data_IF_671920523840
#
_entry.id   IF_671920523840
#
_cell.length_a   1.000
_cell.length_b   1.000
_cell.length_c   1.000
_cell.angle_alpha   90.00
_cell.angle_beta   90.00
_cell.angle_gamma   90.00
#
_symmetry.space_group_name_H-M   'P 1'
#
loop_
_entity.id
_entity.type
_entity.pdbx_description
1 polymer ?
#
# COMPACT_ATOMS: atom_id res chain seq x y z
N UNK A 1 -4.83 29.41 -5.49
CA UNK A 1 -4.77 30.27 -3.97
C UNK A 1 -3.39 29.89 -4.12
N UNK A 2 -2.42 28.78 -3.85
CA UNK A 2 -1.03 28.51 -3.95
C UNK A 2 -0.38 29.83 -4.77
N UNK A 3 -0.76 29.84 -5.96
CA UNK A 3 -0.06 31.23 -7.38
C UNK A 3 -0.25 32.33 -6.36
N UNK A 4 -1.08 32.65 -5.67
CA UNK A 4 -1.28 34.32 -5.55
C UNK A 4 0.01 34.17 -4.34
N UNK A 5 -0.42 33.21 -3.23
CA UNK A 5 0.71 33.15 -2.48
C UNK A 5 2.28 33.22 -3.03
N UNK A 6 2.16 32.90 -3.51
CA UNK A 6 3.87 32.79 -4.12
C UNK A 6 4.79 34.24 -4.31
N UNK A 7 3.49 35.21 -5.20
CA UNK A 7 3.54 36.68 -5.62
C UNK A 7 3.49 37.38 -4.06
N UNK A 8 3.04 36.78 -3.29
CA UNK A 8 2.71 38.00 -1.73
C UNK A 8 4.32 37.03 -0.77
N UNK A 9 4.79 36.37 -1.48
CA UNK A 9 6.44 35.49 -0.98
C UNK A 9 7.04 36.33 -2.04
N UNK A 10 7.02 36.91 -3.39
CA UNK A 10 8.31 37.18 -4.46
C UNK A 10 8.39 37.15 -5.15
N UNK A 11 7.72 35.78 -5.51
CA UNK A 11 7.78 35.04 -6.55
C UNK A 11 7.82 35.16 -7.66
N UNK A 12 8.42 35.60 -9.08
CA UNK A 12 7.52 36.16 -10.00
C UNK A 12 7.54 34.96 -10.96
N UNK A 13 6.33 34.90 -12.31
CA UNK A 13 6.26 33.78 -12.82
C UNK A 13 7.09 32.54 -13.37
N UNK A 14 6.62 31.71 -13.18
CA UNK A 14 7.49 30.21 -14.42
C UNK A 14 7.38 30.63 -15.31
N UNK A 15 8.47 30.00 -16.15
CA UNK A 15 8.27 29.81 -17.84
C UNK A 15 7.86 28.13 -17.82
N UNK A 16 7.89 27.62 -16.59
CA UNK A 16 7.73 25.79 -16.74
C UNK A 16 6.14 25.58 -17.15
N UNK A 17 5.89 24.45 -17.62
CA UNK A 17 4.61 24.27 -17.80
C UNK A 17 3.84 23.28 -17.12
N UNK A 18 3.74 23.77 -16.29
CA UNK A 18 2.78 22.73 -14.50
C UNK A 18 3.77 23.40 -13.16
N UNK A 19 4.62 24.54 -13.59
CA UNK A 19 4.73 25.12 -11.85
C UNK A 19 3.56 25.33 -11.24
N UNK A 20 3.68 25.93 -9.88
CA UNK A 20 2.64 26.27 -9.21
C UNK A 20 2.82 28.31 -9.90
N UNK A 21 3.89 28.56 -9.48
CA UNK A 21 3.83 29.76 -10.49
C UNK A 21 3.74 29.99 -11.78
N UNK A 22 3.48 29.13 -12.70
CA UNK A 22 3.20 29.40 -14.09
C UNK A 22 1.75 30.10 -14.12
N UNK A 23 2.43 30.76 -15.54
CA UNK A 23 1.51 31.86 -16.35
C UNK A 23 0.08 31.89 -16.57
N UNK A 24 0.01 30.40 -16.81
CA UNK A 24 -1.44 29.97 -17.49
C UNK A 24 -2.18 29.12 -16.36
N UNK A 25 -3.11 29.41 -16.08
CA UNK A 25 -4.27 28.60 -15.17
C UNK A 25 -4.50 27.41 -15.74
N UNK A 26 -4.42 26.22 -15.53
CA UNK A 26 -4.74 24.98 -16.06
C UNK A 26 -6.06 24.35 -14.75
N UNK A 27 -7.17 24.35 -15.63
CA UNK A 27 -8.19 23.37 -15.20
C UNK A 27 -8.02 21.58 -15.25
N UNK A 28 -8.46 20.93 -14.28
CA UNK A 28 -8.49 19.81 -14.45
C UNK A 28 -7.96 18.80 -12.94
N UNK A 29 -8.20 17.73 -13.02
CA UNK A 29 -7.97 16.84 -11.39
C UNK A 29 -6.96 17.08 -11.01
N UNK A 30 -5.90 17.15 -11.77
CA UNK A 30 -4.29 17.33 -11.37
C UNK A 30 -4.04 18.46 -10.49
N UNK A 31 -5.17 19.18 -10.27
CA UNK A 31 -4.76 20.66 -9.97
C UNK A 31 -5.71 20.62 -8.56
N UNK A 32 -6.58 19.70 -7.89
CA UNK A 32 -6.68 19.55 -6.94
C UNK A 32 -5.59 19.30 -5.60
N UNK A 33 -4.68 18.73 -5.88
CA UNK A 33 -3.70 18.76 -5.05
C UNK A 33 -2.16 19.30 -5.97
N UNK A 34 -2.02 20.37 -6.13
CA UNK A 34 -0.97 20.82 -6.58
C UNK A 34 0.59 20.72 -6.45
N UNK A 35 1.44 20.21 -6.98
CA UNK A 35 2.81 19.53 -6.33
C UNK A 35 3.39 21.01 -6.75
N UNK A 36 4.59 21.16 -6.10
CA UNK A 36 5.79 22.31 -6.35
C UNK A 36 6.52 22.08 -7.54
N UNK A 37 7.02 22.48 -8.68
CA UNK A 37 7.66 22.32 -9.50
C UNK A 37 9.18 22.61 -8.97
N UNK A 38 10.05 22.06 -9.55
CA UNK A 38 11.63 22.19 -9.01
C UNK A 38 11.83 23.57 -9.11
N UNK A 39 11.55 24.48 -10.22
CA UNK A 39 11.42 25.93 -10.01
C UNK A 39 10.55 26.75 -9.04
N UNK A 40 9.40 26.08 -8.75
CA UNK A 40 8.76 26.73 -7.79
C UNK A 40 9.78 26.52 -6.61
N UNK A 41 10.13 25.43 -6.18
CA UNK A 41 11.21 25.24 -4.50
C UNK A 41 12.33 26.13 -4.69
N UNK A 42 12.96 26.40 -6.22
CA UNK A 42 14.46 27.09 -5.89
C UNK A 42 14.29 28.54 -5.86
N UNK A 43 12.78 28.72 -6.98
CA UNK A 43 12.75 30.23 -6.96
C UNK A 43 12.76 30.59 -5.03
N UNK A 44 11.88 30.00 -4.34
CA UNK A 44 11.94 30.26 -3.13
C UNK A 44 12.67 30.33 -1.96
N UNK A 45 13.47 29.10 -2.20
CA UNK A 45 14.76 28.96 -1.46
C UNK A 45 16.26 29.64 -1.97
N UNK A 46 16.12 30.29 -3.24
CA UNK A 46 16.62 31.55 -3.63
C UNK A 46 16.10 32.95 -2.39
N UNK A 47 15.28 33.12 -2.44
CA UNK A 47 14.69 34.52 -2.05
C UNK A 47 14.73 34.42 -0.36
N UNK A 48 14.80 32.94 0.74
CA UNK A 48 14.40 32.83 1.90
C UNK A 48 15.73 31.53 2.28
N UNK A 49 16.09 31.72 1.41
CA UNK A 49 17.40 30.63 1.61
C UNK A 49 16.76 29.19 2.19
N UNK A 50 17.41 28.01 1.69
CA UNK A 50 16.87 26.66 2.05
C UNK A 50 17.35 26.58 3.49
N UNK A 51 15.85 25.95 4.38
CA UNK A 51 15.99 25.44 5.73
C UNK A 51 16.72 24.60 6.24
N UNK A 52 17.47 25.77 7.28
CA UNK A 52 18.98 24.75 7.52
C UNK A 52 18.69 23.55 8.54
N UNK A 53 17.43 23.75 8.70
CA UNK A 53 16.83 22.06 9.47
C UNK A 53 16.56 21.42 7.93
N UNK A 54 16.26 20.16 7.83
CA UNK A 54 15.75 19.15 7.13
C UNK A 54 14.57 19.16 7.78
N UNK A 55 13.44 19.80 6.74
CA UNK A 55 11.54 19.68 7.32
C UNK A 55 11.56 18.63 8.14
N UNK A 56 11.31 19.04 9.73
CA UNK A 56 10.95 18.28 10.82
C UNK A 56 10.26 17.24 9.95
N UNK A 57 10.70 16.08 10.10
CA UNK A 57 9.35 15.40 9.28
C UNK A 57 7.87 15.53 9.89
N UNK A 58 6.77 15.96 9.46
CA UNK A 58 5.70 15.70 10.66
C UNK A 58 5.52 14.73 11.26
N UNK A 59 4.86 14.76 12.24
CA UNK A 59 5.10 12.94 12.77
C UNK A 59 3.46 12.39 12.40
N UNK A 60 3.86 10.93 11.92
CA UNK A 60 2.79 10.50 11.29
C UNK A 60 1.18 10.06 12.51
N UNK A 61 -0.02 10.37 11.24
CA UNK A 61 -0.96 10.31 12.33
C UNK A 61 -0.79 9.35 13.08
N UNK A 62 -1.48 9.67 14.95
CA UNK A 62 -1.37 8.85 15.82
C UNK A 62 -1.64 7.00 15.34
N UNK A 63 -2.76 7.05 14.18
CA UNK A 63 -3.31 5.92 13.85
C UNK A 63 -2.45 4.91 12.91
N UNK A 64 -1.51 5.84 12.13
CA UNK A 64 -0.59 5.41 11.24
C UNK A 64 0.69 4.21 11.87
N UNK A 65 1.21 4.94 13.02
CA UNK A 65 1.71 4.28 13.96
C UNK A 65 1.09 3.19 15.06
N UNK A 66 0.08 2.70 14.81
CA UNK A 66 -0.26 1.17 15.36
C UNK A 66 0.18 0.21 14.83
N UNK A 67 1.58 -0.33 15.52
CA UNK A 67 2.16 -1.32 14.90
C UNK A 67 1.41 -2.75 13.97
N UNK A 68 0.25 -2.59 13.34
CA UNK A 68 -0.48 -3.60 12.90
C UNK A 68 -0.41 -3.35 11.54
N UNK A 69 -0.53 -3.90 10.43
CA UNK A 69 -0.89 -3.86 9.21
C UNK A 69 -2.61 -4.68 8.86
N UNK A 70 -3.15 -4.24 8.04
CA UNK A 70 -4.36 -4.85 8.31
C UNK A 70 -4.56 -5.06 6.44
N UNK A 71 -4.02 -4.52 5.64
CA UNK A 71 -3.76 -5.01 4.07
C UNK A 71 -2.57 -4.37 3.95
N UNK A 72 -1.39 -5.23 2.82
CA UNK A 72 -0.87 -4.89 2.07
C UNK A 72 -0.65 -5.14 0.76
N UNK A 73 -0.02 -4.50 0.05
CA UNK A 73 0.08 -4.75 -1.87
C UNK A 73 1.29 -4.44 -2.21
N UNK A 74 2.26 -5.46 -3.20
CA UNK A 74 3.59 -4.75 -3.91
C UNK A 74 3.50 -4.12 -5.25
N UNK A 75 3.30 -3.67 -5.56
CA UNK A 75 2.99 -2.89 -7.31
C UNK A 75 4.32 -2.70 -8.20
N UNK A 76 4.45 -3.98 -8.94
CA UNK A 76 5.64 -4.36 -9.43
C UNK A 76 6.12 -3.44 -10.81
N UNK A 77 4.99 -2.07 -11.05
CA UNK A 77 5.07 -1.34 -12.06
C UNK A 77 6.01 0.40 -11.32
N UNK A 78 5.29 0.62 -10.17
CA UNK A 78 6.13 1.52 -9.21
C UNK A 78 6.97 1.68 -8.20
N UNK A 79 6.97 -0.16 -8.45
CA UNK A 79 7.86 -0.84 -7.20
C UNK A 79 7.59 -0.28 -6.15
N UNK A 80 6.69 -0.18 -5.58
CA UNK A 80 6.14 0.80 -4.37
C UNK A 80 5.08 -1.00 -3.45
N UNK A 81 5.68 -0.63 -2.12
CA UNK A 81 4.66 -1.44 -1.33
C UNK A 81 3.91 -0.62 -0.43
N UNK A 82 2.72 -0.97 -1.03
CA UNK A 82 1.35 0.01 -0.30
C UNK A 82 0.47 -0.84 0.90
N UNK A 83 0.67 -0.05 1.55
CA UNK A 83 0.17 -0.45 3.45
C UNK A 83 -0.91 0.85 3.77
N UNK A 84 -2.23 -0.64 4.44
CA UNK A 84 -3.41 -0.08 4.98
C UNK A 84 -2.92 -0.21 6.15
N UNK A 85 -3.90 1.14 6.78
CA UNK A 85 -3.83 0.56 8.15
C UNK A 85 -4.79 1.57 8.70
N UNK A 86 -6.06 1.30 9.60
CA UNK A 86 -7.52 1.85 9.49
C UNK A 86 -7.98 2.73 8.49
N UNK A 87 -7.77 4.31 8.67
CA UNK A 87 -8.32 4.86 7.55
C UNK A 87 -6.87 5.56 6.61
N UNK A 88 -6.07 5.19 6.78
CA UNK A 88 -4.54 5.36 5.90
C UNK A 88 -4.13 4.55 4.84
N UNK A 89 -3.30 5.33 4.63
CA UNK A 89 -2.53 4.95 3.32
C UNK A 89 -1.04 5.59 2.76
N UNK A 90 0.13 4.22 2.71
CA UNK A 90 1.64 4.81 2.12
C UNK A 90 2.06 3.81 1.61
N UNK A 91 2.97 4.58 1.27
CA UNK A 91 4.24 3.50 0.47
C UNK A 91 5.36 3.85 1.72
N UNK A 92 5.94 2.22 1.37
CA UNK A 92 7.19 1.95 2.30
C UNK A 92 8.43 2.91 1.60
N UNK A 93 8.42 2.71 0.35
CA UNK A 93 9.05 3.54 -0.54
C UNK A 93 9.03 4.45 -0.60
N UNK A 94 8.26 5.40 -0.07
CA UNK A 94 8.05 7.05 0.12
C UNK A 94 8.73 7.78 1.05
N UNK A 95 8.29 9.03 1.47
CA UNK A 95 8.56 9.49 2.38
C UNK A 95 7.53 9.53 3.49
N UNK A 96 7.71 9.17 5.18
CA UNK A 96 6.41 9.43 5.98
C UNK A 96 5.40 10.42 5.61
N UNK A 97 5.58 11.62 5.27
CA UNK A 97 5.02 12.81 4.72
C UNK A 97 3.82 12.18 3.49
N UNK A 98 4.06 11.09 3.14
CA UNK A 98 3.11 10.82 2.22
C UNK A 98 1.69 9.73 2.80
N UNK A 99 1.77 9.68 4.09
CA UNK A 99 0.66 8.91 4.84
C UNK A 99 -0.82 9.90 4.24
N UNK A 100 -1.30 9.26 3.65
CA UNK A 100 -2.54 9.87 3.32
C UNK A 100 -3.78 9.20 3.31
N UNK A 101 -5.10 9.84 3.72
CA UNK A 101 -6.26 9.32 4.15
C UNK A 101 -6.65 8.43 2.75
N UNK A 102 -7.09 6.87 2.84
CA UNK A 102 -7.95 5.89 2.11
C UNK A 102 -8.59 6.43 0.85
N UNK A 103 -9.68 7.66 1.98
CA UNK A 103 -11.01 8.31 0.73
C UNK A 103 -10.33 9.46 0.05
N UNK A 104 -8.97 9.98 -0.10
CA UNK A 104 -8.31 10.89 -0.43
C UNK A 104 -7.50 10.39 -1.95
N UNK A 105 -7.05 9.13 -1.53
CA UNK A 105 -5.79 8.18 -2.78
C UNK A 105 -7.11 7.29 -3.25
N UNK A 106 -8.26 7.27 -2.59
CA UNK A 106 -9.05 5.77 -3.55
C UNK A 106 -10.69 6.60 -2.73
N UNK A 107 -11.40 7.36 -3.60
CA UNK A 107 -12.41 8.26 -3.84
C UNK A 107 -13.61 6.99 -3.77
N UNK A 108 -13.49 5.91 -4.30
CA UNK A 108 -14.21 4.39 -4.12
C UNK A 108 -14.35 3.66 -2.77
N UNK A 109 -13.54 4.23 -1.92
CA UNK A 109 -13.43 3.78 -0.67
C UNK A 109 -13.79 4.37 0.48
N UNK A 110 -14.33 3.70 1.54
CA UNK A 110 -15.04 4.91 2.28
C UNK A 110 -14.06 4.69 3.53
N UNK A 111 -12.88 3.91 3.73
CA UNK A 111 -12.28 3.82 5.05
C UNK A 111 -11.56 2.31 5.00
N UNK A 112 -10.55 1.90 5.85
CA UNK A 112 -10.39 0.67 6.11
C UNK A 112 -10.31 -0.50 4.52
N UNK A 113 -9.10 -1.11 4.62
CA UNK A 113 -9.10 -2.52 3.86
C UNK A 113 -8.97 -3.51 4.53
N UNK A 114 -9.22 -4.26 4.32
CA UNK A 114 -9.35 -6.31 4.90
C UNK A 114 -8.35 -7.00 4.32
N UNK A 115 -8.03 -6.74 2.81
CA UNK A 115 -6.84 -7.36 1.61
C UNK A 115 -6.66 -6.93 0.98
N UNK A 116 -5.66 -7.15 0.33
CA UNK A 116 -5.39 -6.12 -1.10
C UNK A 116 -4.55 -7.15 -1.63
N UNK A 117 -4.35 -7.13 -2.98
CA UNK A 117 -2.79 -7.77 -4.03
C UNK A 117 -2.91 -7.01 -5.20
N UNK A 118 -1.91 -7.29 -5.47
CA UNK A 118 -1.63 -6.76 -7.40
C UNK A 118 -1.66 -8.18 -8.38
N UNK A 119 -2.40 -8.01 -8.90
CA UNK A 119 -1.46 -9.25 -9.99
C UNK A 119 -1.19 -8.55 -11.30
N UNK A 120 0.47 -8.67 -11.68
CA UNK A 120 0.90 -8.10 -13.15
C UNK A 120 0.46 -9.07 -14.17
N UNK A 121 0.05 -10.20 -14.09
CA UNK A 121 -0.28 -10.84 -15.13
C UNK A 121 -1.60 -10.52 -15.69
N UNK A 122 -2.47 -9.24 -15.05
CA UNK A 122 -3.79 -8.71 -15.66
C UNK A 122 -3.90 -7.33 -15.21
N UNK A 123 -2.84 -6.93 -14.88
CA UNK A 123 -2.18 -5.56 -14.14
C UNK A 123 -3.56 -4.99 -13.49
N UNK A 124 -3.87 -5.48 -12.23
CA UNK A 124 -4.95 -5.00 -11.26
C UNK A 124 -4.59 -5.60 -10.18
N UNK A 125 -4.79 -4.03 -9.11
CA UNK A 125 -4.97 -4.61 -7.86
C UNK A 125 -6.55 -5.02 -7.03
N UNK A 126 -6.57 -5.62 -6.37
CA UNK A 126 -7.63 -6.08 -5.98
C UNK A 126 -7.68 -5.77 -4.15
N UNK A 127 -8.80 -4.64 -4.14
CA UNK A 127 -8.92 -4.61 -2.62
C UNK A 127 -10.09 -5.38 -2.43
N UNK A 128 -10.11 -5.68 -0.89
CA UNK A 128 -11.03 -6.18 -0.27
C UNK A 128 -11.52 -5.78 0.54
N UNK A 129 -12.61 -5.31 0.76
CA UNK A 129 -13.56 -4.71 2.15
C UNK A 129 -15.26 -5.45 2.43
N UNK A 130 -15.13 -5.84 3.59
CA UNK A 130 -16.28 -6.80 3.99
C UNK A 130 -16.68 -8.03 2.48
N UNK A 131 -17.62 -7.53 2.41
CA UNK A 131 -18.31 -8.58 0.97
C UNK A 131 -18.07 -8.41 -0.08
N UNK A 132 -17.03 -7.15 -0.12
CA UNK A 132 -16.65 -6.48 -1.84
C UNK A 132 -15.47 -6.47 -2.17
N UNK A 133 -15.22 -7.13 -3.20
CA UNK A 133 -13.99 -6.27 -3.82
C UNK A 133 -13.92 -5.55 -5.21
N UNK A 134 -13.22 -4.75 -4.69
CA UNK A 134 -13.08 -3.61 -5.35
C UNK A 134 -11.97 -3.65 -6.10
N UNK A 135 -11.90 -3.95 -7.87
CA UNK A 135 -11.06 -4.05 -8.55
C UNK A 135 -10.53 -2.66 -9.61
N UNK A 136 -9.03 -2.56 -9.62
CA UNK A 136 -8.86 -0.98 -10.02
C UNK A 136 -7.50 -1.35 -10.66
N UNK A 137 -7.03 -0.49 -11.66
CA UNK A 137 -5.56 -0.55 -12.18
C UNK A 137 -4.88 1.19 -11.66
N UNK A 138 -3.96 1.73 -12.25
CA UNK A 138 -2.82 2.22 -11.34
C UNK A 138 -3.73 3.63 -12.00
N UNK A 139 -4.94 3.67 -12.75
CA UNK A 139 -5.30 4.78 -13.26
C UNK A 139 -6.94 5.56 -12.82
N UNK A 140 -7.58 4.18 -12.60
CA UNK A 140 -9.16 4.29 -12.40
C UNK A 140 -9.74 2.87 -11.69
N UNK A 141 -10.86 3.20 -10.89
CA UNK A 141 -11.75 2.26 -10.68
C UNK A 141 -12.04 1.29 -11.64
N UNK A 142 -12.51 0.32 -11.81
CA UNK A 142 -13.06 -0.50 -12.57
C UNK A 142 -14.28 -1.30 -12.47
N UNK A 143 -14.34 -2.02 -11.18
CA UNK A 143 -15.60 -2.74 -10.63
C UNK A 143 -15.38 -2.92 -9.40
N UNK A 144 -17.06 -3.12 -8.61
CA UNK A 144 -16.95 -3.41 -7.59
C UNK A 144 -18.05 -4.79 -7.63
N UNK A 145 -17.69 -5.61 -7.10
CA UNK A 145 -18.61 -7.44 -7.05
C UNK A 145 -18.46 -7.84 -5.72
N UNK A 146 -19.08 -9.02 -5.36
CA UNK A 146 -19.25 -9.52 -3.96
C UNK A 146 -18.11 -10.65 -3.92
N UNK A 147 -17.41 -10.42 -2.90
CA UNK A 147 -16.41 -11.71 -2.47
C UNK A 147 -16.43 -12.97 -4.04
N UNK A 148 -17.92 -13.45 -3.34
CA UNK A 148 -17.96 -14.68 -3.79
C UNK A 148 -18.36 -15.08 -5.56
N UNK A 149 -18.79 -13.65 -6.20
CA UNK A 149 -18.93 -13.21 -7.57
C UNK A 149 -17.10 -13.07 -8.05
N UNK A 150 -16.71 -12.64 -7.21
CA UNK A 150 -14.65 -12.98 -7.76
C UNK A 150 -14.34 -13.86 -7.61
N UNK A 151 -14.47 -14.40 -6.66
CA UNK A 151 -13.73 -15.67 -6.50
C UNK A 151 -14.74 -16.31 -5.65
N UNK A 152 -14.76 -17.78 -6.71
CA UNK A 152 -15.17 -19.03 -5.78
C UNK A 152 -15.60 -19.40 -4.58
N UNK A 153 -16.79 -19.20 -4.17
CA UNK A 153 -16.33 -20.02 -2.42
C UNK A 153 -15.68 -19.17 -1.44
N UNK A 154 -14.85 -18.03 -1.48
CA UNK A 154 -14.62 -17.41 -1.08
C UNK A 154 -15.73 -16.58 0.16
N UNK A 155 -15.41 -16.93 1.13
CA UNK A 155 -16.20 -15.84 2.04
C UNK A 155 -15.92 -14.47 2.19
N UNK A 156 -16.82 -13.40 3.14
CA UNK A 156 -17.30 -12.27 3.15
C UNK A 156 -15.67 -11.63 4.40
N UNK A 157 -15.05 -11.01 4.51
CA UNK A 157 -14.48 -10.31 5.54
C UNK A 157 -12.93 -11.27 5.21
N UNK A 158 -12.17 -11.34 4.21
CA UNK A 158 -10.99 -12.12 4.27
C UNK A 158 -10.14 -11.31 4.81
N UNK A 159 -9.49 -11.90 5.57
CA UNK A 159 -8.11 -11.32 6.61
C UNK A 159 -6.88 -10.94 6.04
N UNK A 160 -6.25 -11.35 4.68
CA UNK A 160 -5.07 -11.24 3.62
C UNK A 160 -5.11 -11.82 2.32
N UNK A 161 -4.85 -11.14 1.28
CA UNK A 161 -4.88 -11.90 0.35
C UNK A 161 -3.02 -11.34 -0.77
N UNK A 162 -2.79 -12.80 -1.51
CA UNK A 162 -1.51 -12.19 -1.85
C UNK A 162 -1.80 -13.49 -3.34
N UNK A 163 -1.17 -12.64 -4.52
CA UNK A 163 -0.89 -13.17 -5.64
C UNK A 163 1.02 -13.37 -5.67
N UNK A 164 1.11 -14.80 -5.54
CA UNK A 164 2.20 -15.36 -5.49
C UNK A 164 2.92 -16.22 -7.00
N UNK A 165 4.18 -14.94 -7.08
CA UNK A 165 4.74 -14.87 -8.49
C UNK A 165 5.07 -16.46 -8.89
N UNK A 166 5.83 -16.77 -7.78
CA UNK A 166 6.39 -17.80 -7.77
C UNK A 166 5.33 -19.41 -8.16
N UNK A 167 4.14 -19.28 -7.66
CA UNK A 167 3.33 -20.22 -7.72
C UNK A 167 2.19 -20.37 -8.60
N UNK A 168 2.19 -19.15 -9.84
CA UNK A 168 1.52 -18.16 -10.25
C UNK A 168 -0.40 -18.67 -9.65
N UNK A 169 -0.05 -18.37 -8.55
CA UNK A 169 -1.66 -18.37 -7.97
C UNK A 169 -2.01 -17.27 -7.12
N UNK A 170 -3.31 -17.11 -7.00
CA UNK A 170 -3.76 -16.10 -5.94
C UNK A 170 -4.39 -17.18 -4.41
N UNK A 171 -3.50 -16.39 -3.19
CA UNK A 171 -3.79 -16.67 -2.28
C UNK A 171 -4.67 -16.28 -1.21
N UNK A 172 -5.87 -16.18 -0.85
CA UNK A 172 -6.65 -15.79 -0.15
C UNK A 172 -6.97 -16.31 1.36
N UNK A 173 -6.49 -15.67 2.31
CA UNK A 173 -6.37 -15.77 3.88
C UNK A 173 -7.97 -15.88 4.37
N UNK A 174 -8.81 -16.35 4.99
CA UNK A 174 -9.30 -16.75 5.88
C UNK A 174 -9.53 -17.50 7.41
N UNK A 175 -9.37 -16.44 8.54
CA UNK A 175 -8.66 -17.18 9.63
C UNK A 175 -7.51 -18.23 9.61
N UNK A 176 -7.69 -19.24 9.63
CA UNK A 176 -6.77 -20.77 9.71
C UNK A 176 -6.60 -21.18 8.29
N UNK A 177 -7.67 -20.79 7.21
CA UNK A 177 -8.27 -21.30 5.92
C UNK A 177 -7.36 -20.47 4.70
N UNK A 178 -6.43 -21.30 4.22
CA UNK A 178 -6.05 -20.42 2.56
C UNK A 178 -7.32 -20.64 1.20
N UNK A 179 -7.47 -20.13 0.77
CA UNK A 179 -7.93 -20.56 -0.35
C UNK A 179 -7.21 -20.24 -2.06
N UNK A 180 -6.77 -21.16 -2.37
CA UNK A 180 -6.13 -21.00 -3.65
C UNK A 180 -6.72 -20.93 -5.24
N UNK A 181 -6.50 -20.02 -5.84
CA UNK A 181 -7.02 -19.91 -6.79
C UNK A 181 -6.06 -19.38 -8.26
N UNK A 182 -6.39 -20.47 -9.36
CA UNK A 182 -5.81 -19.30 -10.84
C UNK A 182 -6.27 -19.22 -11.80
N UNK A 183 -6.52 -17.92 -11.98
CA UNK A 183 -7.28 -16.62 -12.00
C UNK A 183 -8.56 -16.74 -11.52
N UNK A 184 -9.66 -17.59 -11.97
CA UNK A 184 -10.94 -17.44 -11.54
C UNK A 184 -11.25 -18.67 -11.11
N UNK A 185 -10.25 -20.00 -11.49
CA UNK A 185 -10.92 -21.21 -11.52
C UNK A 185 -10.05 -21.30 -9.28
N UNK A 186 -11.04 -21.80 -8.57
CA UNK A 186 -10.77 -22.31 -7.58
C UNK A 186 -10.29 -23.69 -7.25
N UNK A 187 -8.92 -23.96 -6.82
CA UNK A 187 -8.42 -24.72 -6.50
C UNK A 187 -8.82 -25.32 -5.53
N UNK A 188 -9.41 -25.27 -4.62
CA UNK A 188 -9.36 -25.77 -3.23
C UNK A 188 -8.90 -24.76 -1.90
N UNK A 189 -9.21 -25.49 -0.81
CA UNK A 189 -9.23 -25.13 0.47
C UNK A 189 -7.94 -25.60 1.35
N UNK A 190 -7.32 -25.59 1.69
CA UNK A 190 -6.68 -26.12 3.02
C UNK A 190 -6.07 -24.76 4.39
N UNK A 191 -5.77 -26.02 5.57
CA UNK A 191 -5.21 -25.20 6.86
C UNK A 191 -3.40 -24.53 6.32
N UNK A 192 -3.91 -23.20 6.94
CA UNK A 192 -2.40 -22.63 6.91
C UNK A 192 -0.92 -23.67 7.43
N UNK A 193 -1.32 -24.28 8.74
CA UNK A 193 -0.65 -25.56 9.39
C UNK A 193 -0.24 -26.86 8.50
N UNK A 194 -1.22 -27.10 6.89
CA UNK A 194 -1.11 -27.75 6.48
C UNK A 194 -0.48 -27.42 4.38
N UNK A 195 -0.36 -26.66 4.13
CA UNK A 195 0.28 -26.08 3.17
C UNK A 195 1.88 -26.67 3.75
N UNK A 196 2.66 -26.75 1.86
CA UNK A 196 3.72 -27.58 2.19
C UNK A 196 5.17 -26.40 1.76
N UNK A 197 4.75 -25.74 2.73
CA UNK A 197 5.68 -24.56 3.39
C UNK A 197 6.67 -25.07 4.02
N UNK A 198 7.82 -24.59 4.65
CA UNK A 198 8.77 -25.52 5.69
C UNK A 198 8.69 -24.37 6.80
N UNK A 199 8.91 -24.82 8.23
CA UNK A 199 8.82 -23.99 9.51
C UNK A 199 7.69 -23.10 9.66
N UNK A 200 6.42 -23.41 9.04
CA UNK A 200 5.94 -21.90 9.24
C UNK A 200 5.68 -22.04 10.46
N UNK A 201 5.57 -20.54 11.17
CA UNK A 201 5.47 -20.17 12.64
C UNK A 201 4.04 -20.23 12.75
N UNK A 202 4.10 -20.89 14.07
CA UNK A 202 2.69 -21.47 14.98
C UNK A 202 1.76 -20.10 15.19
N UNK A 203 2.62 -19.29 15.49
CA UNK A 203 1.37 -17.70 15.38
C UNK A 203 0.48 -17.44 14.19
N UNK A 204 0.70 -18.04 12.92
CA UNK A 204 0.35 -17.75 12.01
C UNK A 204 -0.79 -19.11 11.53
N UNK A 205 -0.76 -20.17 12.74
CA UNK A 205 -1.96 -21.45 12.31
C UNK A 205 -3.26 -20.88 12.39
N UNK A 206 -3.70 -19.47 13.24
CA UNK A 206 -5.07 -18.93 13.90
C UNK A 206 -5.44 -18.08 12.70
N UNK A 207 -4.36 -17.13 11.38
CA UNK A 207 -4.84 -16.44 10.32
C UNK A 207 -3.49 -15.52 10.33
N UNK A 208 -3.44 -14.99 9.11
CA UNK A 208 -2.78 -13.99 9.40
C UNK A 208 -3.50 -12.79 8.92
N UNK A 209 -2.85 -11.71 8.99
CA UNK A 209 -3.58 -10.10 9.31
C UNK A 209 -3.32 -9.25 7.83
N UNK A 210 -1.99 -9.70 6.84
CA UNK A 210 -1.35 -8.72 5.64
C UNK A 210 -0.57 -9.97 5.05
N UNK A 211 -0.40 -9.96 3.92
CA UNK A 211 0.60 -10.55 2.80
C UNK A 211 1.40 -9.57 1.37
N UNK A 212 2.90 -9.65 1.92
CA UNK A 212 3.20 -9.18 0.47
C UNK A 212 4.30 -9.78 0.37
N UNK A 213 3.92 -10.46 -1.33
CA UNK A 213 4.83 -10.99 -2.20
C UNK A 213 6.01 -9.86 -2.85
N UNK A 214 7.27 -9.60 -1.79
CA UNK A 214 8.19 -8.44 -2.46
C UNK A 214 9.17 -8.69 -3.16
N UNK A 215 9.36 -9.01 -4.46
CA UNK A 215 9.89 -9.85 -5.85
C UNK A 215 11.44 -9.48 -5.61
N UNK A 216 11.32 -7.24 -5.36
CA UNK A 216 12.99 -7.30 -5.14
C UNK A 216 13.86 -7.80 -4.30
N UNK A 217 13.07 -8.58 -3.15
CA UNK A 217 13.55 -9.10 -2.04
C UNK A 217 13.76 -10.56 -2.04
N UNK A 218 12.97 -10.89 -3.15
CA UNK A 218 13.10 -12.49 -2.95
C UNK A 218 12.48 -13.05 -1.39
N UNK A 219 11.64 -12.23 -1.40
CA UNK A 219 10.71 -12.67 0.05
C UNK A 219 9.18 -12.27 -0.13
N UNK A 220 8.41 -13.20 0.95
CA UNK A 220 6.92 -13.14 1.43
C UNK A 220 7.27 -12.23 2.95
N UNK A 221 6.50 -11.03 2.86
CA UNK A 221 6.11 -10.72 4.21
C UNK A 221 5.00 -11.41 4.62
N UNK A 222 4.97 -11.77 5.87
CA UNK A 222 3.18 -12.48 6.47
C UNK A 222 3.71 -11.46 8.02
N UNK A 223 2.29 -10.44 7.99
CA UNK A 223 2.25 -9.95 9.12
C UNK A 223 1.15 -10.89 10.16
N UNK A 224 1.41 -10.37 11.07
CA UNK A 224 0.87 -10.83 12.55
C UNK A 224 0.94 -9.89 13.69
N UNK A 225 -0.50 -9.63 14.27
CA UNK A 225 -0.09 -8.36 15.47
C UNK A 225 0.70 -7.08 14.48
N UNK A 226 2.12 -6.84 16.05
CA UNK A 226 2.98 -5.92 15.96
C UNK A 226 3.64 -6.25 15.00
N UNK A 227 4.40 -7.84 14.19
CA UNK A 227 5.19 -8.67 14.05
C UNK A 227 5.26 -9.14 12.34
N UNK A 228 6.07 -9.46 11.84
CA UNK A 228 5.72 -10.00 10.75
C UNK A 228 7.08 -11.11 10.37
N UNK A 229 6.72 -11.72 9.59
CA UNK A 229 7.46 -13.00 9.67
C UNK A 229 8.27 -13.12 7.95
N UNK A 230 9.58 -13.38 7.77
CA UNK A 230 10.02 -13.29 6.51
C UNK A 230 9.63 -15.10 5.70
N UNK A 231 9.12 -15.00 4.50
CA UNK A 231 9.68 -16.70 3.52
C UNK A 231 10.25 -15.95 2.30
N UNK A 232 11.21 -17.14 2.36
CA UNK A 232 11.74 -16.99 1.19
C UNK A 232 11.11 -17.47 0.00
N UNK A 233 10.90 -16.52 -1.32
CA UNK A 233 9.62 -17.13 -2.13
C UNK A 233 10.28 -18.12 -2.65
N UNK A 234 11.30 -18.43 -3.39
CA UNK A 234 11.66 -19.78 -4.14
C UNK A 234 11.60 -20.70 -3.15
N UNK A 235 11.82 -21.11 -2.29
CA UNK A 235 12.30 -22.01 -1.33
C UNK A 235 10.76 -22.30 -0.43
N UNK A 236 10.01 -21.71 -0.22
CA UNK A 236 8.89 -21.45 0.41
C UNK A 236 9.57 -21.95 2.27
N UNK A 237 10.80 -21.79 2.82
CA UNK A 237 11.24 -21.65 4.27
C UNK A 237 10.99 -20.36 5.30
N UNK A 238 10.38 -20.03 5.90
CA UNK A 238 10.06 -19.47 7.04
C UNK A 238 11.60 -18.76 7.66
N UNK A 239 11.32 -17.85 8.55
CA UNK A 239 12.51 -16.96 8.94
C UNK A 239 12.40 -18.13 10.23
N UNK A 240 13.39 -18.24 10.82
CA UNK A 240 13.02 -18.27 12.26
C UNK A 240 12.60 -17.71 13.81
N UNK A 241 12.92 -16.14 13.26
CA UNK A 241 12.36 -15.08 13.95
C UNK A 241 11.32 -14.14 13.18
N UNK A 242 10.45 -13.35 14.19
CA UNK A 242 9.98 -12.67 14.20
C UNK A 242 10.55 -11.03 13.84
N UNK A 243 10.03 -10.33 13.30
CA UNK A 243 10.47 -8.59 13.76
C UNK A 243 9.33 -7.68 13.68
N UNK A 244 9.67 -6.81 14.58
CA UNK A 244 8.41 -5.80 15.08
C UNK A 244 8.17 -4.60 14.04
N UNK A 245 7.23 -4.69 13.51
CA UNK A 245 6.81 -3.29 12.57
C UNK A 245 7.38 -2.26 12.64
N UNK A 246 7.28 -1.52 13.63
CA UNK A 246 7.42 -0.31 13.80
C UNK A 246 9.20 -0.26 14.05
N UNK A 247 9.88 -0.62 14.59
CA UNK A 247 11.24 -1.30 14.57
C UNK A 247 12.18 -0.80 13.15
N UNK A 248 11.30 -1.97 12.27
CA UNK A 248 12.01 -2.25 10.67
C UNK A 248 11.49 -1.62 10.02
N UNK A 249 10.30 -1.26 9.64
CA UNK A 249 9.71 -0.91 8.39
C UNK A 249 8.67 0.21 8.81
N UNK A 250 8.66 0.84 10.62
CA UNK A 250 7.86 2.70 10.35
C UNK A 250 8.69 3.15 11.86
N UNK A 251 10.29 3.32 11.46
CA UNK A 251 10.87 3.60 12.65
C UNK A 251 10.59 5.00 13.34
N UNK A 252 9.99 5.90 12.72
CA UNK A 252 9.24 7.05 13.12
C UNK A 252 8.15 6.97 13.77
N UNK A 253 7.76 6.04 13.97
CA UNK A 253 6.61 5.74 15.14
C UNK A 253 7.18 5.42 16.26
N UNK A 254 8.48 5.30 16.68
CA UNK A 254 9.74 5.46 17.87
C UNK A 254 9.83 6.60 18.38
N UNK A 255 9.59 7.02 17.82
CA UNK A 255 10.41 9.39 18.14
C UNK A 255 9.28 9.62 19.00
#
# INVERSE_FOLDING_TARGET
>A
MIHELGHVLGLGHSPEPGAVMGRFYRYGAEYRSPSLSEDDVTGIQHLYEPPMDEPVKPPPPPGACIGTIDAVFYDVHSEQTILFRGSYVWSLEASVSDVTEITSTYDFLSTGVDASFYNPNNQKTFIFKNCYVYRYNDRSFQKRSTTSQTFSSLPCQVDAAVYSESDQLTFVFKNRWVYAYSGKIFFGRIRISSLPWTNIPEDLYSGIDAVADVIKENSVYFFKGDHYYLMNRQTKIFSSESYNINEHLIPECLS
#
